data_IF_673357956981
#
_entry.id   IF_673357956981
#
_cell.length_a   1.000
_cell.length_b   1.000
_cell.length_c   1.000
_cell.angle_alpha   90.00
_cell.angle_beta   90.00
_cell.angle_gamma   90.00
#
_symmetry.space_group_name_H-M   'P 1'
#
loop_
_entity.id
_entity.type
_entity.pdbx_description
1 polymer ?
#
# COMPACT_ATOMS: atom_id res chain seq x y z
N UNK A 1 -17.19 -12.50 -18.29
CA UNK A 1 -16.44 -14.18 -18.65
C UNK A 1 -16.35 -14.62 -17.55
N UNK A 2 -17.20 -15.82 -17.22
CA UNK A 2 -16.87 -16.42 -15.73
C UNK A 2 -15.47 -16.83 -15.88
N UNK A 3 -14.38 -16.83 -15.08
CA UNK A 3 -13.33 -17.40 -14.70
C UNK A 3 -13.86 -18.83 -14.13
N UNK A 4 -13.56 -19.83 -14.44
CA UNK A 4 -13.73 -21.27 -13.99
C UNK A 4 -12.67 -21.40 -12.57
N UNK A 5 -12.82 -21.23 -11.51
CA UNK A 5 -12.02 -21.41 -10.73
C UNK A 5 -12.04 -22.86 -10.04
N UNK A 6 -10.67 -23.82 -9.98
CA UNK A 6 -10.28 -25.13 -9.69
C UNK A 6 -10.57 -24.88 -8.19
N UNK A 7 -11.42 -25.59 -7.90
CA UNK A 7 -11.07 -25.55 -6.21
C UNK A 7 -11.18 -26.69 -5.42
N UNK A 8 -11.89 -27.91 -6.00
CA UNK A 8 -11.27 -29.00 -6.02
C UNK A 8 -11.31 -30.57 -7.12
N UNK A 9 -10.68 -31.42 -6.58
CA UNK A 9 -9.51 -32.32 -7.54
C UNK A 9 -10.24 -33.51 -7.14
N UNK A 10 -10.89 -33.54 -6.02
CA UNK A 10 -11.68 -34.84 -6.11
C UNK A 10 -10.38 -35.92 -5.90
N UNK A 11 -10.98 -37.27 -6.79
CA UNK A 11 -9.54 -38.58 -6.57
C UNK A 11 -8.72 -38.79 -7.71
N UNK A 12 -8.26 -37.40 -8.59
CA UNK A 12 -8.12 -37.51 -9.25
C UNK A 12 -6.46 -37.22 -8.87
N UNK A 13 -5.64 -38.39 -9.57
CA UNK A 13 -3.89 -38.40 -8.92
C UNK A 13 -3.18 -37.06 -8.86
N UNK A 14 -1.87 -37.00 -8.20
CA UNK A 14 -1.08 -35.86 -8.18
C UNK A 14 -0.74 -35.68 -9.35
N UNK A 15 0.24 -36.86 -10.05
CA UNK A 15 0.68 -36.56 -11.12
C UNK A 15 0.28 -35.66 -11.94
N UNK A 16 -1.11 -36.25 -12.48
CA UNK A 16 -1.62 -35.49 -13.61
C UNK A 16 -1.86 -34.32 -13.02
N UNK A 17 -2.43 -33.81 -12.02
CA UNK A 17 -2.27 -32.24 -11.38
C UNK A 17 -1.01 -31.49 -11.63
N UNK A 18 -0.11 -32.14 -11.60
CA UNK A 18 1.06 -31.53 -10.41
C UNK A 18 1.76 -30.47 -11.92
N UNK A 19 1.76 -30.58 -12.87
CA UNK A 19 1.71 -29.22 -13.98
C UNK A 19 1.07 -27.91 -13.77
N UNK A 20 -0.65 -28.37 -13.37
CA UNK A 20 -1.32 -27.14 -12.98
C UNK A 20 -0.84 -26.91 -11.84
N UNK A 21 -1.14 -27.43 -10.75
CA UNK A 21 -0.23 -26.87 -9.24
C UNK A 21 0.98 -26.01 -9.26
N UNK A 22 2.09 -26.61 -10.35
CA UNK A 22 3.16 -25.85 -10.76
C UNK A 22 2.93 -24.27 -10.89
N UNK A 23 1.55 -24.14 -11.93
CA UNK A 23 1.29 -22.41 -11.95
C UNK A 23 0.46 -22.11 -11.28
N UNK A 24 0.02 -22.61 -10.45
CA UNK A 24 -0.96 -21.98 -9.38
C UNK A 24 -0.51 -21.10 -8.51
N UNK A 25 -1.03 -19.60 -8.01
CA UNK A 25 -0.68 -18.84 -7.21
C UNK A 25 -0.85 -19.62 -5.60
N UNK A 26 -0.05 -19.39 -4.80
CA UNK A 26 0.07 -19.44 -3.56
C UNK A 26 -1.75 -19.38 -2.67
N UNK A 27 -2.69 -18.56 -3.26
CA UNK A 27 -3.68 -18.37 -2.64
C UNK A 27 -4.59 -19.58 -3.66
N UNK A 28 -4.29 -19.97 -4.44
CA UNK A 28 -4.86 -20.97 -5.19
C UNK A 28 -4.38 -22.33 -4.74
N UNK A 29 -3.68 -22.70 -4.61
CA UNK A 29 -2.62 -23.58 -4.08
C UNK A 29 -3.21 -24.20 -2.50
N UNK A 30 -3.14 -23.02 -1.86
CA UNK A 30 -4.13 -23.30 -0.37
C UNK A 30 -5.60 -23.74 -0.18
N UNK A 31 -6.41 -22.80 -1.04
CA UNK A 31 -7.59 -23.38 -1.57
C UNK A 31 -7.91 -24.59 -1.57
N UNK A 32 -6.90 -25.14 -2.86
CA UNK A 32 -7.33 -26.31 -3.45
C UNK A 32 -6.89 -27.49 -2.01
N UNK A 33 -5.92 -27.41 -1.69
CA UNK A 33 -5.33 -28.04 -0.55
C UNK A 33 -6.66 -27.74 0.84
N UNK A 34 -7.34 -26.76 1.00
CA UNK A 34 -8.14 -27.09 1.98
C UNK A 34 -9.65 -28.09 1.50
N UNK A 35 -9.41 -28.22 0.10
CA UNK A 35 -10.78 -28.63 -0.39
C UNK A 35 -10.61 -30.34 -0.59
N UNK A 36 -9.13 -30.73 -0.79
CA UNK A 36 -8.72 -31.66 -1.37
C UNK A 36 -8.01 -32.27 0.02
N UNK A 37 -8.62 -33.48 0.18
CA UNK A 37 -7.86 -34.38 1.48
C UNK A 37 -6.48 -34.99 0.59
N UNK A 38 -6.13 -34.43 1.99
CA UNK A 38 -4.32 -35.37 1.44
C UNK A 38 -3.34 -35.00 0.59
N UNK A 39 -3.85 -34.09 -0.03
CA UNK A 39 -2.91 -33.27 -1.12
C UNK A 39 -1.86 -32.53 -0.37
N UNK A 40 -1.79 -32.22 0.61
CA UNK A 40 -1.03 -31.64 1.78
C UNK A 40 0.67 -32.36 1.56
N UNK A 41 0.57 -33.48 1.75
CA UNK A 41 1.86 -34.76 1.51
C UNK A 41 2.63 -34.32 0.10
N UNK A 42 2.02 -34.45 -0.98
CA UNK A 42 2.66 -34.29 -2.50
C UNK A 42 2.75 -32.96 -2.64
N UNK A 43 2.53 -31.59 -2.13
CA UNK A 43 2.31 -30.48 -2.63
C UNK A 43 3.59 -29.61 -1.85
N UNK A 44 4.35 -30.21 -0.89
CA UNK A 44 5.34 -29.26 0.20
C UNK A 44 6.69 -29.08 -0.85
N UNK A 45 6.49 -29.77 -2.25
CA UNK A 45 7.76 -29.19 -2.95
C UNK A 45 7.29 -27.96 -3.55
N UNK A 46 5.97 -27.98 -4.08
CA UNK A 46 5.65 -26.42 -4.43
C UNK A 46 5.46 -25.49 -3.48
N UNK A 47 5.46 -25.85 -2.76
CA UNK A 47 5.47 -24.51 -1.30
C UNK A 47 7.07 -24.60 -1.04
N UNK A 48 8.06 -25.46 -1.31
CA UNK A 48 9.15 -24.79 -1.20
C UNK A 48 9.81 -23.54 -2.57
N UNK A 49 9.40 -24.62 -3.71
CA UNK A 49 9.37 -23.06 -4.87
C UNK A 49 8.83 -21.86 -5.00
N UNK A 50 7.47 -21.87 -4.03
CA UNK A 50 6.89 -21.06 -3.49
C UNK A 50 7.76 -19.84 -2.78
N UNK A 51 8.44 -20.07 -1.99
CA UNK A 51 8.85 -20.03 -0.55
C UNK A 51 10.45 -18.84 -1.68
N UNK A 52 11.17 -19.51 -2.38
CA UNK A 52 11.91 -19.21 -3.06
C UNK A 52 11.64 -18.28 -4.16
N UNK A 53 10.41 -18.09 -4.63
CA UNK A 53 9.98 -17.20 -5.44
C UNK A 53 9.52 -15.72 -4.94
N UNK A 54 9.09 -16.15 -3.60
CA UNK A 54 8.55 -15.17 -2.65
C UNK A 54 10.13 -14.05 -1.89
N UNK A 55 10.50 -15.19 -1.44
CA UNK A 55 11.24 -14.86 -0.82
C UNK A 55 12.87 -14.69 -1.56
N UNK A 56 13.65 -13.68 -2.02
CA UNK A 56 14.82 -13.80 -3.05
C UNK A 56 15.85 -14.00 -2.27
N UNK A 57 15.89 -13.26 -1.02
CA UNK A 57 17.29 -13.69 -0.16
C UNK A 57 17.43 -14.90 -0.05
N UNK A 58 16.71 -15.88 -0.07
CA UNK A 58 16.83 -17.48 0.28
C UNK A 58 17.56 -18.05 -1.14
N UNK A 59 17.16 -17.40 -2.04
CA UNK A 59 17.30 -18.25 -3.28
C UNK A 59 19.34 -17.86 -3.13
N UNK A 60 19.62 -17.06 -2.85
CA UNK A 60 20.97 -16.85 -3.05
C UNK A 60 21.59 -17.35 -1.93
N UNK A 61 21.12 -18.18 -0.95
CA UNK A 61 21.64 -19.33 0.30
C UNK A 61 21.61 -20.64 -0.45
N UNK A 62 21.24 -20.69 -1.28
CA UNK A 62 20.63 -21.90 -2.26
C UNK A 62 19.73 -23.51 -1.30
N UNK A 63 19.26 -22.93 -0.51
CA UNK A 63 18.94 -23.91 0.40
C UNK A 63 18.13 -25.30 -0.73
N UNK A 64 18.52 -26.17 -0.05
CA UNK A 64 18.77 -27.74 -0.64
C UNK A 64 16.93 -28.18 0.02
N UNK A 65 15.91 -28.91 -1.09
CA UNK A 65 14.69 -29.58 -0.45
C UNK A 65 15.29 -30.28 0.55
N UNK A 66 14.57 -30.46 1.54
CA UNK A 66 14.19 -31.29 2.80
C UNK A 66 13.88 -32.25 2.50
N UNK A 67 12.71 -32.19 2.11
CA UNK A 67 11.16 -32.93 1.89
C UNK A 67 11.11 -33.23 3.60
N UNK A 68 11.00 -31.96 4.29
CA UNK A 68 10.45 -32.29 5.21
C UNK A 68 9.10 -32.11 5.27
N UNK A 69 7.69 -31.60 4.51
CA UNK A 69 6.79 -31.44 4.58
C UNK A 69 6.50 -30.40 5.78
N UNK A 70 7.78 -29.27 6.10
CA UNK A 70 7.37 -28.16 6.33
C UNK A 70 7.27 -26.64 5.99
N UNK A 71 7.38 -26.92 4.75
CA UNK A 71 7.67 -25.98 3.49
C UNK A 71 6.54 -24.17 3.68
N UNK A 72 5.12 -25.33 3.82
CA UNK A 72 3.75 -24.96 3.94
C UNK A 72 4.00 -24.04 5.08
N UNK A 73 4.71 -24.51 6.61
CA UNK A 73 4.38 -23.69 7.57
C UNK A 73 5.64 -22.74 7.28
N UNK A 74 6.73 -23.13 7.15
CA UNK A 74 7.76 -21.97 6.90
C UNK A 74 7.16 -20.99 6.27
N UNK A 75 6.86 -21.20 4.96
CA UNK A 75 6.34 -20.24 4.13
C UNK A 75 5.23 -18.71 4.85
N UNK A 76 4.48 -19.71 5.47
CA UNK A 76 3.50 -19.02 6.31
C UNK A 76 3.79 -18.32 7.48
N UNK A 77 4.94 -18.77 8.16
CA UNK A 77 5.64 -17.92 9.31
C UNK A 77 6.27 -16.95 8.87
N UNK A 78 7.18 -17.03 7.53
CA UNK A 78 7.87 -15.92 7.25
C UNK A 78 6.65 -14.98 6.51
N UNK A 79 5.93 -15.00 5.61
CA UNK A 79 4.60 -13.99 5.21
C UNK A 79 4.16 -13.41 6.60
N UNK A 80 3.73 -13.71 7.43
CA UNK A 80 3.31 -13.17 8.81
C UNK A 80 4.47 -12.25 9.47
N UNK A 81 5.56 -13.15 9.39
CA UNK A 81 6.66 -12.07 9.74
C UNK A 81 6.77 -10.46 8.50
N UNK A 82 6.42 -10.44 7.48
CA UNK A 82 6.45 -9.90 6.98
C UNK A 82 5.82 -8.85 6.89
N UNK A 83 3.86 -9.58 7.16
CA UNK A 83 2.80 -8.86 7.44
C UNK A 83 3.44 -7.58 8.90
N UNK A 84 3.68 -8.50 9.99
CA UNK A 84 3.76 -7.82 10.87
C UNK A 84 4.71 -6.63 10.84
N UNK A 85 6.20 -6.71 9.94
CA UNK A 85 6.80 -5.84 9.47
C UNK A 85 6.47 -4.35 8.62
N UNK A 86 5.10 -4.93 7.88
CA UNK A 86 4.39 -3.85 7.38
C UNK A 86 3.65 -2.63 8.21
N UNK A 87 2.77 -3.79 8.93
CA UNK A 87 1.86 -2.92 9.97
C UNK A 87 2.82 -2.17 10.93
N UNK A 88 3.61 -2.56 11.44
CA UNK A 88 4.74 -1.64 11.90
C UNK A 88 5.36 -1.12 11.35
N UNK A 89 5.56 -0.86 10.12
CA UNK A 89 6.33 0.55 9.49
C UNK A 89 4.90 1.42 8.77
N UNK A 90 3.90 0.82 8.45
CA UNK A 90 2.07 1.45 8.19
C UNK A 90 1.78 1.97 9.08
N UNK A 91 2.34 1.73 10.57
CA UNK A 91 1.86 2.53 12.05
C UNK A 91 2.72 3.98 12.13
N UNK A 92 4.03 3.68 11.97
CA UNK A 92 4.96 4.65 11.96
C UNK A 92 4.57 5.73 11.13
N UNK A 93 4.36 5.38 10.15
CA UNK A 93 3.96 6.30 9.16
C UNK A 93 2.92 7.14 9.80
N UNK A 94 1.67 6.52 10.05
CA UNK A 94 0.62 7.13 10.54
C UNK A 94 0.49 7.74 11.37
N UNK A 95 1.67 7.53 12.85
CA UNK A 95 2.12 8.31 13.55
C UNK A 95 2.72 9.60 13.76
N UNK A 96 4.17 9.84 12.67
CA UNK A 96 4.26 11.07 11.90
C UNK A 96 3.49 12.04 11.69
N UNK A 97 2.66 11.30 10.75
CA UNK A 97 1.61 12.17 9.61
C UNK A 97 0.69 12.63 10.78
N UNK A 98 0.29 11.79 11.86
CA UNK A 98 -0.86 12.41 13.25
C UNK A 98 0.01 13.64 13.66
N UNK A 99 1.69 13.12 14.24
CA UNK A 99 2.35 14.68 14.85
C UNK A 99 2.51 15.40 14.23
N UNK A 100 2.58 15.53 12.80
CA UNK A 100 2.83 17.14 12.22
C UNK A 100 1.40 17.24 12.01
N UNK A 101 0.46 16.60 11.64
CA UNK A 101 -0.96 17.53 11.59
C UNK A 101 -1.23 17.96 13.06
N UNK A 102 -1.04 17.39 14.43
CA UNK A 102 -1.15 17.82 15.71
C UNK A 102 -0.33 19.31 15.85
N UNK A 103 1.28 19.64 15.48
CA UNK A 103 2.19 20.24 15.19
C UNK A 103 1.16 21.60 14.30
N UNK A 104 0.78 21.20 13.53
CA UNK A 104 0.13 22.12 12.65
C UNK A 104 -0.71 22.37 12.42
N UNK A 105 -2.13 22.56 14.03
CA UNK A 105 -3.20 22.91 14.56
C UNK A 105 -2.89 23.29 15.58
N UNK A 106 -1.69 22.83 16.52
CA UNK A 106 -1.17 24.14 17.27
C UNK A 106 -0.78 25.05 16.63
N UNK A 107 0.05 25.64 15.95
CA UNK A 107 0.46 26.91 15.35
C UNK A 107 -0.42 27.64 14.34
N UNK A 108 -1.50 26.95 14.33
CA UNK A 108 -2.85 27.53 13.62
C UNK A 108 -3.18 29.03 14.05
N UNK A 109 -3.28 29.47 13.31
CA UNK A 109 -3.60 31.74 13.85
C UNK A 109 -4.57 31.65 13.82
N UNK A 110 -5.77 31.34 14.86
CA UNK A 110 -6.91 31.27 15.60
C UNK A 110 -7.01 32.58 15.34
N UNK A 111 -7.93 33.30 14.12
CA UNK A 111 -8.75 34.08 14.12
C UNK A 111 -9.74 34.81 15.73
N UNK A 112 -9.43 35.89 16.13
CA UNK A 112 -10.43 36.05 17.35
C UNK A 112 -11.73 35.88 16.83
N UNK A 113 -12.92 35.14 16.96
CA UNK A 113 -14.41 35.70 16.23
C UNK A 113 -15.29 36.95 16.44
N UNK A 114 -14.87 37.64 17.71
CA UNK A 114 -15.07 39.15 18.31
C UNK A 114 -14.32 39.94 17.47
N UNK A 115 -13.40 39.90 16.55
CA UNK A 115 -12.20 40.78 15.99
C UNK A 115 -12.79 40.18 14.70
N UNK A 116 -14.33 41.28 14.19
CA UNK A 116 -15.06 41.21 12.72
C UNK A 116 -13.99 41.67 12.16
N UNK A 117 -13.65 41.07 11.16
CA UNK A 117 -12.73 42.29 10.57
C UNK A 117 -13.12 43.91 9.80
N UNK A 118 -12.75 44.44 10.34
CA UNK A 118 -13.35 45.49 9.94
C UNK A 118 -13.41 45.50 8.31
N UNK A 119 -14.74 45.86 7.97
CA UNK A 119 -14.96 45.79 6.55
C UNK A 119 -14.55 47.21 6.28
N UNK A 120 -13.15 47.58 5.38
CA UNK A 120 -12.84 48.71 5.03
C UNK A 120 -14.55 48.95 3.62
N UNK A 121 -15.02 49.88 4.66
CA UNK A 121 -15.81 50.45 3.50
C UNK A 121 -15.03 51.04 2.25
N UNK A 122 -15.29 50.70 1.48
CA UNK A 122 -14.53 51.01 -0.02
C UNK A 122 -15.31 52.02 -0.24
N UNK A 123 -15.54 53.64 0.42
CA UNK A 123 -16.01 54.81 0.28
C UNK A 123 -16.31 54.84 -1.05
N UNK A 124 -17.54 54.46 -2.39
CA UNK A 124 -16.75 54.98 -3.68
C UNK A 124 -16.93 56.44 -3.72
N UNK A 125 -15.78 57.19 -4.01
CA UNK A 125 -15.57 58.70 -4.70
C UNK A 125 -14.32 59.48 -3.99
N UNK A 126 -13.99 59.21 -2.60
CA UNK A 126 -12.49 59.92 -2.19
C UNK A 126 -11.61 59.70 -3.14
N UNK A 127 -11.40 60.35 -4.22
CA UNK A 127 -10.32 60.98 -4.92
C UNK A 127 -9.66 61.81 -4.34
N UNK A 128 -8.15 61.46 -3.41
CA UNK A 128 -7.12 62.95 -3.74
C UNK A 128 -5.95 62.16 -2.36
N UNK A 129 -4.54 61.86 -3.63
CA UNK A 129 -3.35 61.41 -2.88
C UNK A 129 -3.28 60.03 -2.90
N UNK A 130 -2.61 59.59 -4.40
CA UNK A 130 -1.29 58.57 -4.04
C UNK A 130 -0.82 57.91 -3.02
N UNK A 131 -1.03 56.94 -2.80
CA UNK A 131 -0.58 55.96 -1.93
C UNK A 131 0.38 54.78 -3.47
N UNK A 132 1.13 54.05 -3.83
CA UNK A 132 1.88 53.48 -4.11
C UNK A 132 1.50 51.90 -4.40
N UNK A 133 0.21 51.34 -4.77
CA UNK A 133 -0.39 49.92 -4.34
C UNK A 133 0.64 49.25 -4.93
N UNK A 134 1.52 48.70 -3.70
CA UNK A 134 2.19 47.68 -4.06
C UNK A 134 2.19 46.52 -4.51
N UNK A 135 2.44 45.99 -5.55
CA UNK A 135 1.84 45.24 -6.85
C UNK A 135 1.13 44.08 -6.18
N UNK A 136 -0.14 43.29 -6.12
CA UNK A 136 -0.03 42.40 -5.50
C UNK A 136 0.97 41.54 -5.83
N UNK A 137 1.59 40.61 -5.24
CA UNK A 137 2.33 39.21 -5.43
C UNK A 137 1.59 38.31 -5.75
N UNK A 138 1.29 37.50 -7.06
CA UNK A 138 1.20 36.94 -7.39
C UNK A 138 1.11 35.40 -6.25
N UNK A 139 0.20 34.74 -6.17
CA UNK A 139 0.07 33.81 -5.80
C UNK A 139 0.51 32.35 -6.23
N UNK A 140 1.53 31.79 -5.46
CA UNK A 140 2.57 30.34 -5.80
C UNK A 140 1.64 29.31 -6.74
N UNK A 141 -0.20 29.47 -6.52
CA UNK A 141 -0.71 28.89 -7.27
C UNK A 141 -0.95 29.59 -8.44
N UNK A 142 -1.27 31.04 -8.53
CA UNK A 142 -1.01 31.61 -10.05
C UNK A 142 0.05 31.95 -10.59
N UNK A 143 0.87 31.77 -9.72
CA UNK A 143 2.40 31.70 -10.67
C UNK A 143 2.21 30.25 -11.37
N UNK A 144 2.04 28.88 -10.88
CA UNK A 144 1.99 27.98 -11.65
C UNK A 144 1.18 27.54 -12.66
N UNK A 145 0.08 28.51 -12.45
CA UNK A 145 -0.96 28.12 -13.74
C UNK A 145 -0.61 29.20 -14.74
N UNK A 146 0.20 30.56 -14.53
CA UNK A 146 0.46 31.04 -15.23
C UNK A 146 1.44 30.43 -16.25
N UNK A 147 2.46 29.68 -15.75
CA UNK A 147 3.52 28.59 -15.99
C UNK A 147 2.98 27.27 -17.04
N UNK A 148 1.94 26.47 -16.70
CA UNK A 148 1.39 25.72 -17.15
C UNK A 148 0.76 26.91 -18.24
N UNK A 149 0.52 27.55 -18.49
CA UNK A 149 -0.27 28.31 -19.90
C UNK A 149 0.74 28.35 -20.75
N UNK A 150 1.86 28.37 -20.21
CA UNK A 150 2.84 29.25 -21.47
C UNK A 150 3.55 28.33 -21.88
N UNK A 151 3.47 27.00 -21.26
CA UNK A 151 3.58 25.42 -22.40
C UNK A 151 2.41 25.22 -23.48
#
# INVERSE_FOLDING_TARGET
MSTVVLDDIGTTPYYLIESVLRKCNVKQLTRIELHTEGLTEDTDELWYIHTLNHFGFLREGNPVYDQSGEWRSKYQAMKKQEEEKFAKSSARLRQTYSQYDHEKQERRVILDPSLKPKKTLRQPGSSSWSTPVAPKKKSLFEKARMEARKM
#
